data_IF_799089093531
#
_entry.id   IF_799089093531
#
_cell.length_a   1.000
_cell.length_b   1.000
_cell.length_c   1.000
_cell.angle_alpha   90.00
_cell.angle_beta   90.00
_cell.angle_gamma   90.00
#
_symmetry.space_group_name_H-M   'P 1'
#
loop_
_entity.id
_entity.type
_entity.pdbx_description
1 polymer ?
#
# COMPACT_ATOMS: atom_id res chain seq x y z
N UNK A 1 -4.52 -14.07 15.43
CA UNK A 1 -5.94 -13.30 14.65
C UNK A 1 -5.65 -13.39 13.52
N UNK A 2 -7.11 -13.61 12.58
CA UNK A 2 -7.42 -13.67 11.24
C UNK A 2 -7.57 -12.05 10.85
N UNK A 3 -7.07 -11.32 9.83
CA UNK A 3 -7.62 -10.52 9.61
C UNK A 3 -7.88 -10.22 8.18
N UNK A 4 -9.60 -9.92 7.89
CA UNK A 4 -9.88 -9.52 6.69
C UNK A 4 -9.98 -8.26 6.89
N UNK A 5 -9.74 -7.33 5.55
CA UNK A 5 -9.27 -6.16 5.50
C UNK A 5 -9.84 -5.72 4.02
N UNK A 6 -10.76 -4.67 4.12
CA UNK A 6 -11.02 -3.96 2.66
C UNK A 6 -9.65 -3.54 1.93
N UNK A 7 -9.66 -3.58 0.85
CA UNK A 7 -9.04 -3.05 -0.40
C UNK A 7 -8.25 -1.93 -0.13
N UNK A 8 -9.68 -0.83 0.16
CA UNK A 8 -8.74 0.69 0.10
C UNK A 8 -7.95 1.03 1.92
N UNK A 9 -8.25 -0.17 2.65
CA UNK A 9 -7.47 -0.12 4.47
C UNK A 9 -5.90 -0.88 4.13
N UNK A 10 -6.22 -2.05 2.78
CA UNK A 10 -5.30 -2.21 3.07
C UNK A 10 -4.18 -1.62 2.01
N UNK A 11 -4.86 -1.05 0.81
CA UNK A 11 -3.67 -0.64 0.43
C UNK A 11 -2.64 0.99 1.38
N UNK A 12 -3.76 1.83 2.06
CA UNK A 12 -3.18 2.55 3.11
C UNK A 12 -2.12 2.33 3.80
N UNK A 13 -2.47 0.77 4.76
CA UNK A 13 -1.51 0.87 5.05
C UNK A 13 -0.16 0.22 4.64
N UNK A 14 -0.60 -0.74 3.69
CA UNK A 14 0.88 -1.09 2.67
C UNK A 14 2.09 0.31 2.50
N UNK A 15 1.08 1.53 2.21
CA UNK A 15 2.03 2.57 2.14
C UNK A 15 2.69 3.26 3.14
N UNK A 16 2.14 2.87 4.10
CA UNK A 16 3.07 3.56 5.52
C UNK A 16 3.97 2.93 6.04
N UNK A 17 5.42 2.70 6.93
CA UNK A 17 6.09 1.99 7.28
C UNK A 17 5.52 1.23 8.96
N UNK A 18 4.03 1.73 9.80
CA UNK A 18 3.80 1.11 10.41
C UNK A 18 2.88 0.38 10.18
N UNK A 19 1.74 0.48 9.13
CA UNK A 19 1.10 -0.06 8.40
C UNK A 19 1.53 -1.84 7.91
N UNK A 20 3.01 -1.68 7.49
CA UNK A 20 3.48 -3.01 6.88
C UNK A 20 4.36 -3.28 8.01
N UNK A 21 4.42 -3.02 9.11
CA UNK A 21 5.13 -3.65 10.41
C UNK A 21 3.58 -4.42 10.99
N UNK A 22 2.47 -3.67 10.76
CA UNK A 22 1.27 -4.32 11.87
C UNK A 22 0.77 -5.51 10.44
N UNK A 23 0.79 -5.61 9.54
CA UNK A 23 0.71 -6.45 8.61
C UNK A 23 1.19 -7.82 8.46
N UNK A 24 2.68 -7.31 8.66
CA UNK A 24 4.30 -8.30 8.84
C UNK A 24 3.76 -8.79 10.30
N UNK A 25 3.08 -8.81 10.71
CA UNK A 25 3.60 -9.25 12.35
C UNK A 25 2.73 -10.54 12.67
N UNK A 26 3.58 -11.32 13.31
CA UNK A 26 3.26 -13.08 13.40
C UNK A 26 1.91 -12.89 14.21
N UNK A 27 1.62 -11.94 14.69
CA UNK A 27 -0.24 -11.92 15.61
C UNK A 27 -1.33 -11.93 14.58
N UNK A 28 -0.73 -11.46 13.02
CA UNK A 28 -2.19 -11.54 12.28
C UNK A 28 -1.79 -12.62 10.82
N UNK A 29 -2.40 -12.96 10.53
CA UNK A 29 -2.67 -14.25 9.35
C UNK A 29 -3.77 -12.94 8.16
N UNK A 30 -3.44 -12.92 7.22
CA UNK A 30 -4.03 -11.56 6.34
C UNK A 30 -4.36 -12.54 5.48
N UNK A 31 -5.98 -12.36 5.24
CA UNK A 31 -6.60 -13.28 4.22
C UNK A 31 -7.37 -12.30 3.47
N UNK A 32 -6.94 -12.65 2.09
CA UNK A 32 -7.50 -11.64 0.83
C UNK A 32 -8.16 -12.82 -0.45
N UNK A 33 -9.38 -12.48 -0.59
CA UNK A 33 -10.03 -12.75 -2.29
C UNK A 33 -8.87 -12.17 -3.29
N UNK A 34 -9.02 -13.44 -4.06
CA UNK A 34 -8.05 -12.70 -4.76
C UNK A 34 -8.12 -11.76 -6.31
N UNK A 35 -9.77 -11.61 -6.33
CA UNK A 35 -9.85 -10.33 -6.60
C UNK A 35 -9.48 -8.96 -6.09
N UNK A 36 -9.79 -8.76 -4.86
CA UNK A 36 -9.07 -7.57 -3.60
C UNK A 36 -7.62 -7.60 -3.85
N UNK A 37 -6.11 -8.76 -4.56
CA UNK A 37 -5.11 -9.00 -4.26
C UNK A 37 -4.85 -7.91 -5.66
N UNK A 38 -5.83 -8.63 -6.84
CA UNK A 38 -5.32 -7.74 -8.11
C UNK A 38 -5.67 -6.06 -7.71
N UNK A 39 -6.74 -5.82 -7.34
CA UNK A 39 -7.13 -4.15 -6.91
C UNK A 39 -6.00 -3.51 -6.05
N UNK A 40 -5.64 -4.29 -5.07
CA UNK A 40 -4.55 -3.33 -4.16
C UNK A 40 -3.37 -3.14 -4.93
N UNK A 41 -3.15 -4.00 -5.59
CA UNK A 41 -1.46 -4.65 -6.73
C UNK A 41 -1.70 -3.44 -7.69
N UNK A 42 -2.67 -2.80 -8.44
CA UNK A 42 -3.50 -1.97 -9.37
C UNK A 42 -3.22 -0.18 -8.22
N UNK A 43 -3.78 -0.69 -7.82
CA UNK A 43 -3.95 0.84 -6.75
C UNK A 43 -2.83 1.28 -5.98
N UNK A 44 -1.96 0.77 -5.40
CA UNK A 44 -0.83 0.64 -4.89
C UNK A 44 0.46 1.33 -5.81
N UNK A 45 0.47 0.30 -6.98
CA UNK A 45 1.67 0.24 -8.14
C UNK A 45 0.79 2.23 -8.41
N UNK A 46 0.05 2.80 -8.74
CA UNK A 46 -0.77 3.82 -9.41
C UNK A 46 -0.52 4.76 -8.40
N UNK A 47 -0.49 4.61 -7.12
CA UNK A 47 -0.07 5.98 -6.28
C UNK A 47 1.26 5.72 -6.21
N UNK A 48 1.90 4.40 -6.02
CA UNK A 48 3.50 4.95 -5.88
C UNK A 48 3.81 5.74 -6.96
N UNK A 49 3.42 5.44 -8.39
CA UNK A 49 4.05 5.96 -9.61
C UNK A 49 3.32 8.20 -9.76
N UNK A 50 2.35 7.91 -9.03
CA UNK A 50 2.29 9.67 -8.46
C UNK A 50 2.70 9.89 -7.85
N UNK A 51 3.55 9.47 -6.19
CA UNK A 51 4.32 9.89 -5.50
C UNK A 51 5.77 10.31 -6.35
N UNK A 52 6.10 8.91 -6.77
CA UNK A 52 7.07 9.26 -7.88
C UNK A 52 7.31 10.21 -8.75
N UNK A 53 6.72 10.35 -9.52
CA UNK A 53 6.25 11.63 -10.56
C UNK A 53 6.64 13.42 -9.75
N UNK A 54 5.60 12.97 -8.51
CA UNK A 54 5.89 14.63 -7.78
C UNK A 54 7.19 14.79 -6.87
N UNK A 55 7.46 13.54 -6.33
CA UNK A 55 9.12 13.58 -6.36
C UNK A 55 10.37 14.29 -7.23
N UNK A 56 9.94 14.01 -8.71
CA UNK A 56 10.47 14.11 -9.68
C UNK A 56 10.48 15.56 -9.77
N UNK A 57 9.65 16.12 -10.10
CA UNK A 57 8.74 17.24 -10.36
C UNK A 57 9.25 18.42 -9.31
N UNK A 58 9.47 18.14 -8.09
CA UNK A 58 10.00 19.18 -6.71
C UNK A 58 11.53 18.58 -7.20
N UNK A 59 12.22 17.54 -7.68
CA UNK A 59 13.35 18.04 -7.60
C UNK A 59 14.08 18.53 -8.64
N UNK A 60 13.25 18.50 -9.82
CA UNK A 60 13.59 19.48 -10.95
C UNK A 60 13.20 20.70 -10.77
N UNK A 61 12.32 21.61 -9.68
CA UNK A 61 12.17 22.88 -9.44
C UNK A 61 12.95 23.29 -8.25
N UNK A 62 13.66 22.72 -7.22
CA UNK A 62 14.51 22.81 -6.37
C UNK A 62 16.42 22.85 -7.24
N UNK A 63 16.61 22.27 -8.31
CA UNK A 63 17.68 22.58 -8.72
C UNK A 63 17.67 23.02 -10.70
#
# INVERSE_FOLDING_TARGET
MRLVVDTNILVAELLRKRGIALINSPNFELSLAEKMKNEVQYELQKRVSIFSYQLSVISYQLF
#
